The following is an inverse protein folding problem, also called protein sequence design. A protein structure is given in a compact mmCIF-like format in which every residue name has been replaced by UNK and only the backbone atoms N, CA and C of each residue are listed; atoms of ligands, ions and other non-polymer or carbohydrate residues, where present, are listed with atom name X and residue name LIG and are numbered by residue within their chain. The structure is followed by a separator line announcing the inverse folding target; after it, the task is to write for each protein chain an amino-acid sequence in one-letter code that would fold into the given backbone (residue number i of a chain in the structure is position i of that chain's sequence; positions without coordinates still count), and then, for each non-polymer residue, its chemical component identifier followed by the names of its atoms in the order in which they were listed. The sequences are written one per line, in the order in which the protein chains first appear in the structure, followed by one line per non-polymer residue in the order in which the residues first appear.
data_IF_057813475253
#
_entry.id   IF_057813475253
#
_cell.length_a   1.000
_cell.length_b   1.000
_cell.length_c   1.000
_cell.angle_alpha   90.00
_cell.angle_beta   90.00
_cell.angle_gamma   90.00
#
_symmetry.space_group_name_H-M   'P 1'
#
loop_
_entity.id
_entity.type
_entity.pdbx_description
1 polymer ?
#
# COMPACT_ATOMS: atom_id res chain seq x y z
N UNK A 1 30.56 -21.97 71.52
CA UNK A 1 31.33 -21.07 70.55
C UNK A 1 30.29 -21.31 68.94
N UNK A 2 29.33 -22.43 69.36
CA UNK A 2 28.47 -23.02 68.45
C UNK A 2 27.78 -21.77 67.88
N UNK A 3 27.09 -20.61 68.86
CA UNK A 3 25.97 -19.98 68.56
C UNK A 3 26.39 -18.69 67.54
N UNK A 4 27.77 -18.56 67.60
CA UNK A 4 28.95 -17.37 66.49
C UNK A 4 29.17 -17.94 65.63
N UNK A 5 29.01 -19.57 65.18
CA UNK A 5 28.84 -19.79 63.75
C UNK A 5 27.76 -19.55 62.76
N UNK A 6 26.73 -20.15 63.34
CA UNK A 6 24.94 -19.87 62.91
C UNK A 6 24.91 -18.53 62.16
N UNK A 7 25.20 -17.23 62.85
CA UNK A 7 25.00 -15.64 62.51
C UNK A 7 25.34 -15.79 61.44
N UNK A 8 27.33 -16.24 61.29
CA UNK A 8 27.67 -15.75 60.39
C UNK A 8 27.99 -16.64 59.31
N UNK A 9 27.25 -17.78 59.09
CA UNK A 9 26.64 -18.46 57.60
C UNK A 9 25.04 -17.85 57.26
N UNK A 10 24.39 -17.11 58.33
CA UNK A 10 22.73 -16.70 58.14
C UNK A 10 23.22 -15.48 57.44
N UNK A 11 24.34 -14.59 57.64
CA UNK A 11 25.12 -13.38 57.35
C UNK A 11 25.95 -13.70 55.75
N UNK A 12 26.24 -14.50 55.41
CA UNK A 12 26.86 -14.98 54.21
C UNK A 12 25.61 -15.40 53.11
N UNK A 13 24.73 -16.31 53.68
CA UNK A 13 23.96 -16.93 52.39
C UNK A 13 22.76 -15.82 52.47
N UNK A 14 22.71 -14.40 53.46
CA UNK A 14 21.45 -12.83 52.65
C UNK A 14 22.86 -12.51 51.87
N UNK A 15 24.00 -12.52 51.61
CA UNK A 15 24.56 -11.84 50.44
C UNK A 15 24.51 -12.43 49.22
N UNK A 16 24.62 -13.76 49.03
CA UNK A 16 23.88 -14.48 47.71
C UNK A 16 22.83 -14.34 46.92
N UNK A 17 21.76 -13.55 47.66
CA UNK A 17 20.57 -13.43 46.97
C UNK A 17 20.73 -12.05 46.30
N UNK A 18 20.91 -11.42 46.24
CA UNK A 18 21.40 -9.95 45.44
C UNK A 18 22.01 -9.56 44.27
N UNK A 19 22.49 -10.72 43.80
CA UNK A 19 22.79 -10.42 42.40
C UNK A 19 21.97 -11.47 41.42
N UNK A 20 20.68 -10.94 41.37
CA UNK A 20 20.12 -11.72 39.43
C UNK A 20 20.74 -10.47 39.13
N UNK A 21 21.34 -11.03 38.02
CA UNK A 21 21.52 -10.36 36.90
C UNK A 21 20.26 -9.05 36.52
N UNK A 22 20.28 -7.92 36.53
CA UNK A 22 19.46 -7.16 36.17
C UNK A 22 19.98 -7.84 34.02
N UNK A 23 19.07 -8.64 33.84
CA UNK A 23 18.12 -8.90 32.53
C UNK A 23 18.86 -7.22 32.21
N UNK A 24 20.09 -6.34 31.40
CA UNK A 24 19.94 -5.63 30.86
C UNK A 24 18.86 -5.51 29.48
N UNK A 25 17.95 -5.00 29.65
CA UNK A 25 17.14 -4.74 28.82
C UNK A 25 17.92 -4.53 27.19
N UNK A 26 17.94 -4.81 26.22
CA UNK A 26 18.39 -4.74 25.12
C UNK A 26 17.70 -3.18 24.64
N UNK A 27 18.36 -2.36 24.18
CA UNK A 27 18.01 -0.71 23.91
C UNK A 27 17.14 -1.42 22.63
N UNK A 28 15.98 -1.54 22.90
CA UNK A 28 14.55 -1.66 21.87
C UNK A 28 15.24 -0.65 20.48
N UNK A 29 15.13 -1.38 19.70
CA UNK A 29 15.12 -0.56 18.39
C UNK A 29 14.39 0.21 18.09
N UNK A 30 14.70 1.61 18.39
CA UNK A 30 13.78 3.10 17.76
C UNK A 30 12.96 2.58 16.65
N UNK A 31 11.55 2.38 17.18
CA UNK A 31 10.54 2.65 15.46
C UNK A 31 9.64 3.66 15.75
N UNK A 32 9.36 4.95 14.37
CA UNK A 32 8.88 5.84 14.23
C UNK A 32 8.26 5.26 12.82
N UNK A 33 6.31 6.01 13.05
CA UNK A 33 6.08 5.65 11.69
C UNK A 33 4.84 7.12 11.83
N UNK A 34 5.21 7.38 10.45
CA UNK A 34 4.27 8.54 9.78
C UNK A 34 2.57 7.86 9.28
N UNK A 35 1.48 8.49 9.86
CA UNK A 35 0.35 7.36 9.30
C UNK A 35 -0.44 8.41 9.03
N UNK A 36 -1.23 8.72 7.55
CA UNK A 36 -1.88 9.62 7.34
C UNK A 36 -2.98 8.96 6.03
N UNK A 37 -4.09 9.69 6.94
CA UNK A 37 -5.69 9.00 6.22
C UNK A 37 -6.35 10.37 5.99
N UNK A 38 -6.29 10.42 5.13
CA UNK A 38 -6.97 11.69 4.11
C UNK A 38 -8.99 11.11 3.47
N UNK A 39 -9.84 11.66 4.03
CA UNK A 39 -10.84 11.00 3.56
C UNK A 39 -11.87 11.96 3.09
N UNK A 40 -11.93 13.70 3.77
CA UNK A 40 -12.93 14.68 3.26
C UNK A 40 -12.40 15.33 2.16
N UNK A 41 -12.71 14.58 0.96
CA UNK A 41 -12.15 15.15 -0.30
C UNK A 41 -13.76 15.88 -0.99
N UNK A 42 -13.93 17.11 -1.21
CA UNK A 42 -15.08 18.09 -1.69
C UNK A 42 -16.15 17.55 -2.43
N UNK A 43 -15.04 16.71 -3.39
CA UNK A 43 -16.05 16.45 -4.56
C UNK A 43 -16.01 14.77 -5.00
N UNK A 44 -15.58 14.21 -3.46
CA UNK A 44 -15.57 12.56 -3.40
C UNK A 44 -14.86 11.71 -2.63
N UNK A 45 -15.95 12.17 -1.13
CA UNK A 45 -15.37 11.66 0.61
C UNK A 45 -15.18 9.93 -0.10
N UNK A 46 -13.90 10.01 1.01
CA UNK A 46 -13.70 8.28 0.68
C UNK A 46 -14.34 7.76 1.80
N UNK A 47 -14.34 6.39 2.11
CA UNK A 47 -15.04 5.45 3.21
C UNK A 47 -14.31 5.26 4.24
N UNK A 48 -13.21 4.93 3.62
CA UNK A 48 -12.44 4.05 4.42
C UNK A 48 -11.60 4.76 4.76
N UNK A 49 -10.13 5.60 4.56
CA UNK A 49 -9.20 6.24 4.40
C UNK A 49 -8.95 6.48 5.94
N UNK A 50 -10.22 7.28 6.70
CA UNK A 50 -9.54 7.09 7.72
C UNK A 50 -9.53 6.55 8.69
N UNK A 51 -10.54 5.67 8.20
CA UNK A 51 -10.08 4.08 9.52
C UNK A 51 -9.62 3.15 9.03
N UNK A 52 -8.83 3.17 8.17
CA UNK A 52 -7.55 2.56 7.45
C UNK A 52 -6.32 2.68 7.97
N UNK A 53 -5.77 4.32 8.15
CA UNK A 53 -5.49 5.05 9.19
C UNK A 53 -5.07 4.56 10.34
N UNK A 54 -6.38 4.83 10.87
CA UNK A 54 -6.39 4.15 12.54
C UNK A 54 -6.00 2.99 12.56
N UNK A 55 -6.78 2.01 11.86
CA UNK A 55 -6.15 0.56 12.00
C UNK A 55 -4.95 0.10 12.00
N UNK A 56 -4.09 0.89 11.11
CA UNK A 56 -2.51 0.34 10.86
C UNK A 56 -2.04 1.23 11.77
N UNK A 57 -2.55 2.30 12.67
CA UNK A 57 -1.46 3.17 13.65
C UNK A 57 -1.62 2.23 14.77
N UNK A 58 -3.24 1.56 14.81
CA UNK A 58 -2.88 0.77 16.42
C UNK A 58 -2.37 -0.72 16.08
N UNK A 59 -1.93 -0.81 14.51
CA UNK A 59 -1.46 -2.00 14.35
C UNK A 59 0.32 -2.16 14.70
N UNK A 60 0.81 -0.83 14.02
CA UNK A 60 1.93 -0.50 14.50
C UNK A 60 2.51 -0.02 15.92
N UNK A 61 1.77 0.91 16.79
CA UNK A 61 1.44 1.08 18.06
C UNK A 61 1.82 -0.28 18.83
N UNK A 62 0.95 -1.28 18.45
CA UNK A 62 0.76 -2.96 18.95
C UNK A 62 2.36 -3.63 19.12
N UNK A 63 3.19 -3.11 18.30
CA UNK A 63 4.55 -3.75 17.78
C UNK A 63 5.69 -2.60 18.20
N UNK A 64 5.46 -1.65 18.73
CA UNK A 64 6.19 -0.89 19.94
C UNK A 64 6.37 0.53 18.74
N UNK A 65 5.85 0.98 17.84
CA UNK A 65 6.28 2.42 17.02
C UNK A 65 5.67 3.25 17.67
N UNK A 66 6.66 4.27 17.42
CA UNK A 66 5.90 6.04 18.20
C UNK A 66 4.91 6.35 16.82
N UNK A 67 3.80 6.96 17.13
CA UNK A 67 2.98 7.49 15.88
C UNK A 67 3.06 9.13 15.52
N UNK A 68 3.35 9.46 14.46
CA UNK A 68 2.99 10.66 14.34
C UNK A 68 1.90 10.59 13.17
N UNK A 69 0.64 11.31 13.47
CA UNK A 69 -0.67 10.80 13.05
C UNK A 69 -1.00 12.30 12.03
N UNK A 70 -1.58 12.34 10.88
CA UNK A 70 -2.08 13.11 10.49
C UNK A 70 -3.76 12.90 9.91
N UNK A 71 -4.59 13.59 10.02
CA UNK A 71 -5.86 13.29 9.21
C UNK A 71 -6.22 14.53 8.68
N UNK A 72 -7.02 13.64 7.57
CA UNK A 72 -7.77 15.23 6.82
C UNK A 72 -6.61 15.94 6.43
N UNK A 73 -5.27 16.04 5.90
CA UNK A 73 -4.34 16.82 5.93
C UNK A 73 -4.65 17.52 4.58
N UNK A 74 -4.33 18.76 4.68
CA UNK A 74 -3.79 19.89 3.65
C UNK A 74 -3.00 19.80 2.99
N UNK A 75 -2.52 20.52 2.10
CA UNK A 75 -1.67 20.80 1.87
C UNK A 75 -0.01 21.51 2.89
N UNK A 76 -0.26 21.99 3.43
CA UNK A 76 0.40 22.60 4.14
C UNK A 76 0.58 22.15 5.60
N UNK A 77 -0.41 20.99 5.96
CA UNK A 77 -0.42 20.70 7.46
C UNK A 77 0.36 19.28 7.04
N UNK A 78 0.29 18.54 5.49
CA UNK A 78 1.50 17.41 5.17
C UNK A 78 2.62 17.35 4.56
N UNK A 79 2.83 18.83 4.75
CA UNK A 79 4.26 19.39 4.39
C UNK A 79 5.09 19.25 6.00
N UNK A 80 4.19 19.88 6.74
CA UNK A 80 4.48 19.68 8.11
C UNK A 80 4.67 18.70 8.77
N UNK A 81 3.47 17.60 8.93
CA UNK A 81 3.25 16.32 9.75
C UNK A 81 4.90 15.41 8.93
N UNK A 82 4.62 15.54 7.58
CA UNK A 82 6.11 14.99 6.58
C UNK A 82 7.56 15.49 7.78
N UNK A 83 7.69 16.36 8.16
CA UNK A 83 8.78 17.39 8.77
C UNK A 83 9.27 17.12 10.09
N UNK A 84 7.70 17.05 10.74
CA UNK A 84 7.87 16.53 11.92
C UNK A 84 8.36 15.16 12.40
N UNK A 85 7.99 14.11 11.41
CA UNK A 85 8.09 12.73 11.47
C UNK A 85 9.91 12.78 10.97
N UNK A 86 10.23 13.02 9.76
CA UNK A 86 11.80 13.22 9.45
C UNK A 86 12.39 13.78 10.75
N UNK A 87 11.91 14.65 11.03
CA UNK A 87 13.20 15.32 12.97
C UNK A 87 13.06 13.83 13.78
N UNK A 88 11.75 13.60 14.10
CA UNK A 88 11.96 12.69 14.89
C UNK A 88 12.82 11.37 14.65
N UNK A 89 12.60 11.10 12.79
CA UNK A 89 13.51 9.71 12.74
C UNK A 89 15.05 9.95 12.88
N UNK A 90 15.47 11.50 12.59
CA UNK A 90 16.52 11.85 12.58
C UNK A 90 17.24 11.82 13.87
N UNK A 91 16.34 12.15 14.88
CA UNK A 91 16.56 12.29 16.20
C UNK A 91 16.85 10.84 17.00
N UNK A 92 16.10 10.07 16.64
CA UNK A 92 16.02 8.38 17.24
C UNK A 92 17.63 7.95 16.40
N UNK A 93 18.63 7.94 15.39
CA UNK A 93 19.73 7.54 15.39
C UNK A 93 19.45 6.45 13.89
N UNK A 94 20.82 6.09 13.30
CA UNK A 94 20.84 5.08 12.71
C UNK A 94 20.39 3.80 12.48
N UNK A 95 19.78 3.43 13.48
CA UNK A 95 18.90 1.93 14.21
C UNK A 95 17.67 2.08 13.74
N UNK A 96 17.06 3.22 13.52
CA UNK A 96 15.48 3.49 13.66
C UNK A 96 14.93 2.59 12.24
N UNK A 97 13.69 1.87 12.59
CA UNK A 97 13.10 1.74 11.61
C UNK A 97 12.19 2.96 11.44
N UNK A 98 11.61 3.49 9.96
CA UNK A 98 11.28 4.70 9.85
C UNK A 98 9.73 3.82 8.67
N UNK A 99 8.65 4.22 9.22
CA UNK A 99 7.39 3.37 8.79
C UNK A 99 6.64 4.63 7.78
N UNK A 100 6.12 4.86 6.57
CA UNK A 100 4.92 5.97 6.82
C UNK A 100 3.75 4.90 5.53
N UNK A 101 2.84 5.84 6.36
CA UNK A 101 1.25 5.30 5.97
C UNK A 101 0.50 6.04 5.35
N UNK A 102 0.06 5.73 4.05
CA UNK A 102 -0.88 7.13 3.49
C UNK A 102 -1.91 6.55 2.78
N UNK A 103 -3.24 6.38 2.94
CA UNK A 103 -4.36 6.11 3.00
C UNK A 103 -5.05 7.54 2.30
N UNK A 104 -5.29 7.61 1.29
CA UNK A 104 -6.06 8.90 0.61
C UNK A 104 -6.25 8.39 -1.28
N UNK A 105 -6.42 9.56 -2.09
CA UNK A 105 -6.17 10.02 -3.28
C UNK A 105 -4.89 10.21 -3.53
N UNK A 106 -4.10 9.29 -4.62
CA UNK A 106 -3.39 9.56 -5.67
C UNK A 106 -3.51 9.49 -7.17
N UNK A 107 -3.00 10.07 -7.79
CA UNK A 107 -3.15 10.99 -9.12
C UNK A 107 -1.79 10.84 -9.97
N UNK A 108 -1.50 9.87 -10.96
CA UNK A 108 -0.16 9.67 -11.56
C UNK A 108 -0.67 10.93 -12.66
N UNK A 109 0.61 11.97 -13.15
CA UNK A 109 0.57 13.01 -13.96
C UNK A 109 1.48 13.19 -14.64
N UNK A 110 1.69 12.58 -16.31
CA UNK A 110 3.28 12.57 -16.54
C UNK A 110 4.47 11.93 -16.09
N UNK A 111 3.98 10.52 -15.37
CA UNK A 111 4.81 9.80 -15.06
C UNK A 111 5.07 9.88 -13.28
N UNK A 112 5.25 10.79 -12.81
CA UNK A 112 4.93 11.56 -11.48
C UNK A 112 4.01 11.02 -10.83
N UNK A 113 3.79 10.45 -9.74
CA UNK A 113 3.24 10.38 -8.98
C UNK A 113 2.67 11.23 -7.31
N UNK A 114 1.33 12.00 -7.42
CA UNK A 114 0.93 12.68 -6.53
C UNK A 114 -0.14 12.73 -5.67
N UNK A 115 0.55 12.81 -4.25
CA UNK A 115 -0.33 12.19 -3.22
C UNK A 115 -1.50 13.25 -2.82
N UNK A 116 -2.83 13.06 -2.85
CA UNK A 116 -3.97 14.72 -3.22
C UNK A 116 -4.07 14.84 -1.39
N UNK A 117 -3.58 15.99 -1.23
CA UNK A 117 -4.24 16.40 -0.20
C UNK A 117 -5.97 17.06 -0.04
N UNK A 118 -6.37 16.91 1.24
CA UNK A 118 -8.18 17.25 1.21
C UNK A 118 -8.17 18.45 0.40
N UNK A 119 -7.62 19.64 0.69
CA UNK A 119 -8.14 21.19 0.28
C UNK A 119 -7.53 20.87 -1.26
N UNK A 120 -7.14 20.10 -1.88
CA UNK A 120 -7.16 20.55 -3.55
C UNK A 120 -8.00 20.39 -3.91
N UNK A 121 -7.72 21.56 -5.54
CA UNK A 121 -8.81 22.07 -5.85
C UNK A 121 -8.86 21.47 -7.13
N UNK A 122 -8.53 20.45 -7.74
CA UNK A 122 -8.25 19.62 -9.36
C UNK A 122 -9.74 19.98 -10.27
N UNK A 123 -9.30 20.83 -11.04
CA UNK A 123 -10.13 21.08 -12.30
C UNK A 123 -9.77 20.38 -13.62
N UNK A 124 -8.56 20.95 -13.82
CA UNK A 124 -7.74 20.41 -14.85
C UNK A 124 -6.75 19.59 -14.36
N UNK A 125 -6.18 18.74 -15.16
CA UNK A 125 -4.68 18.16 -15.38
C UNK A 125 -3.69 18.48 -15.04
N UNK A 126 -3.33 19.95 -15.26
CA UNK A 126 -2.18 20.83 -15.22
C UNK A 126 -2.66 21.09 -13.63
N UNK A 127 -3.78 21.28 -12.83
CA UNK A 127 -3.64 21.53 -11.64
C UNK A 127 -3.09 20.35 -10.34
N UNK A 128 -3.04 19.29 -10.91
CA UNK A 128 -2.19 18.51 -10.33
C UNK A 128 -0.74 18.57 -9.50
N UNK A 129 0.59 19.15 -10.52
CA UNK A 129 1.10 19.43 -9.85
C UNK A 129 1.13 20.95 -8.98
N UNK A 130 0.24 21.48 -8.75
CA UNK A 130 -0.04 22.62 -8.24
C UNK A 130 -0.44 22.20 -6.68
N UNK A 131 -1.48 21.73 -6.65
CA UNK A 131 -2.07 21.40 -5.38
C UNK A 131 -1.91 20.12 -4.72
N UNK A 132 -1.18 18.87 -5.86
CA UNK A 132 -0.85 17.39 -5.11
C UNK A 132 0.34 17.76 -4.20
N UNK A 133 0.58 16.68 -3.67
CA UNK A 133 2.13 16.65 -3.20
C UNK A 133 2.88 15.68 -3.88
N UNK A 134 4.06 15.81 -4.53
CA UNK A 134 4.59 15.05 -4.97
C UNK A 134 5.57 14.17 -4.60
N UNK A 135 5.35 12.83 -5.09
CA UNK A 135 6.26 11.42 -4.45
C UNK A 135 7.21 11.50 -4.08
N UNK A 136 7.75 11.56 -5.15
CA UNK A 136 9.53 12.07 -5.08
C UNK A 136 9.84 12.74 -4.19
N UNK A 137 8.93 14.29 -3.81
CA UNK A 137 9.77 15.43 -3.02
C UNK A 137 9.49 14.75 -1.41
N UNK A 138 8.92 13.85 -1.35
CA UNK A 138 8.80 12.87 -0.01
C UNK A 138 9.70 11.69 0.13
N UNK A 139 9.89 11.24 -0.70
CA UNK A 139 10.94 9.72 -0.99
C UNK A 139 12.40 10.28 -0.58
N UNK A 140 12.43 11.08 -1.71
CA UNK A 140 13.83 12.11 -1.37
C UNK A 140 14.91 12.35 -0.16
N UNK A 141 13.70 12.91 0.80
CA UNK A 141 14.19 13.75 1.66
C UNK A 141 14.17 11.86 2.82
N UNK A 142 13.61 11.39 2.80
CA UNK A 142 13.84 10.19 3.44
C UNK A 142 14.67 9.25 3.08
N UNK A 143 15.29 9.49 1.79
CA UNK A 143 16.42 8.13 1.51
C UNK A 143 18.06 9.01 2.03
N UNK A 144 17.95 10.34 2.52
CA UNK A 144 18.89 11.00 2.84
C UNK A 144 18.95 10.57 4.47
N UNK A 145 18.26 10.49 5.26
CA UNK A 145 18.07 9.65 6.23
C UNK A 145 18.74 8.64 6.50
N UNK A 146 19.71 8.35 7.73
CA UNK A 146 20.05 7.08 8.04
C UNK A 146 19.09 6.52 8.83
N UNK A 147 18.85 5.30 8.09
CA UNK A 147 18.22 4.56 9.57
C UNK A 147 18.18 2.96 8.90
N UNK A 148 17.90 1.77 9.78
CA UNK A 148 17.98 0.49 9.37
C UNK A 148 17.12 -0.08 8.56
N UNK A 149 16.02 0.65 8.18
CA UNK A 149 15.00 0.22 7.19
C UNK A 149 14.14 1.64 7.03
N UNK A 150 13.45 1.75 5.94
CA UNK A 150 12.52 2.97 5.09
C UNK A 150 11.55 2.28 4.64
N UNK A 151 10.41 2.64 5.18
CA UNK A 151 9.23 1.21 4.28
C UNK A 151 8.13 2.66 4.01
N UNK A 152 7.53 2.94 2.96
CA UNK A 152 6.60 3.31 2.57
C UNK A 152 5.37 2.75 1.95
N UNK A 153 4.04 3.14 2.45
CA UNK A 153 3.25 2.12 2.22
C UNK A 153 2.24 3.08 1.88
N UNK A 154 1.52 2.90 0.72
CA UNK A 154 1.04 3.95 -0.33
C UNK A 154 -0.12 3.25 -0.42
N UNK A 155 -1.16 3.91 0.06
CA UNK A 155 -2.94 2.69 0.06
C UNK A 155 -3.96 3.60 -0.52
N UNK A 156 -3.79 4.08 -2.13
CA UNK A 156 -4.27 5.25 -2.56
C UNK A 156 -4.66 4.87 -4.17
N UNK A 157 -4.37 4.16 -4.29
CA UNK A 157 -4.75 3.71 -6.23
C UNK A 157 -6.48 3.06 -5.87
N UNK A 158 -7.20 4.60 -5.94
CA UNK A 158 -8.57 4.45 -6.44
C UNK A 158 -9.00 5.37 -7.08
N UNK A 159 -10.17 4.79 -7.47
CA UNK A 159 -10.29 5.57 -8.65
C UNK A 159 -11.09 6.92 -8.27
N UNK A 160 -11.12 7.53 -9.19
CA UNK A 160 -11.59 9.00 -9.26
C UNK A 160 -12.91 9.47 -9.38
N UNK A 161 -13.69 9.62 -8.27
CA UNK A 161 -15.23 9.78 -7.97
C UNK A 161 -15.59 10.81 -8.68
N UNK A 162 -14.95 12.06 -9.28
CA UNK A 162 -14.86 13.44 -9.49
C UNK A 162 -14.44 13.52 -11.17
N UNK A 163 -15.08 14.42 -12.17
CA UNK A 163 -14.38 14.58 -13.03
C UNK A 163 -12.92 15.59 -13.16
N UNK A 164 -12.05 15.50 -13.99
CA UNK A 164 -10.69 16.30 -13.89
C UNK A 164 -10.58 17.25 -15.68
N UNK A 165 -10.70 18.08 -15.74
CA UNK A 165 -10.11 18.43 -17.82
C UNK A 165 -9.23 18.05 -17.46
N UNK A 166 -9.08 16.68 -18.83
CA UNK A 166 -7.76 16.41 -19.17
C UNK A 166 -7.83 14.61 -18.94
N UNK A 167 -6.79 14.09 -19.65
CA UNK A 167 -6.44 12.61 -19.53
C UNK A 167 -5.49 12.32 -18.79
N UNK A 168 -5.50 11.62 -17.59
CA UNK A 168 -5.05 11.00 -16.70
C UNK A 168 -4.65 9.60 -17.05
N UNK A 169 -3.27 8.88 -16.70
CA UNK A 169 -3.49 7.58 -16.18
C UNK A 169 -3.68 7.10 -14.87
N UNK A 170 -4.45 5.96 -15.31
CA UNK A 170 -4.62 5.26 -13.78
C UNK A 170 -3.77 4.88 -12.49
N UNK A 171 -4.61 4.53 -11.46
CA UNK A 171 -3.61 3.82 -10.59
C UNK A 171 -2.07 4.75 -10.61
N UNK A 172 -0.92 3.86 -9.82
CA UNK A 172 0.18 4.67 -9.50
C UNK A 172 1.37 4.18 -11.13
N UNK A 173 2.13 5.36 -11.15
CA UNK A 173 3.19 5.22 -12.09
C UNK A 173 4.09 4.13 -11.07
N UNK A 174 4.86 3.38 -12.07
CA UNK A 174 6.12 2.43 -11.30
C UNK A 174 7.28 3.57 -11.42
N UNK A 175 7.69 3.03 -9.87
CA UNK A 175 8.99 4.22 -9.53
C UNK A 175 9.95 3.15 -8.99
N UNK A 176 11.47 3.60 -8.73
CA UNK A 176 12.59 3.07 -8.17
C UNK A 176 12.42 3.24 -6.40
N UNK A 177 12.94 2.78 -5.67
CA UNK A 177 13.24 2.64 -4.34
C UNK A 177 14.43 3.62 -4.26
N UNK A 178 14.84 4.21 -3.45
CA UNK A 178 16.21 4.19 -2.71
C UNK A 178 17.08 2.92 -1.82
N UNK A 179 18.30 2.95 -1.47
CA UNK A 179 18.72 2.29 -1.24
C UNK A 179 18.46 2.28 0.42
N UNK A 180 18.16 1.03 1.02
CA UNK A 180 17.24 0.44 2.27
C UNK A 180 16.35 0.86 2.81
N UNK A 181 15.62 1.28 1.51
CA UNK A 181 14.13 1.97 1.29
C UNK A 181 13.43 0.65 0.72
N UNK A 182 12.27 0.41 1.48
CA UNK A 182 11.00 -0.77 0.52
C UNK A 182 9.41 0.60 0.55
N UNK A 183 9.08 0.74 -0.91
CA UNK A 183 8.07 1.75 -1.33
C UNK A 183 6.87 0.02 -1.78
N UNK A 184 5.50 0.03 -0.94
CA UNK A 184 4.13 -0.59 -1.47
C UNK A 184 3.47 -0.19 -1.69
N UNK A 185 2.24 -0.37 -2.45
CA UNK A 185 1.40 0.24 -3.04
C UNK A 185 0.10 -0.72 -2.85
N UNK A 186 -0.93 -0.61 -2.93
CA UNK A 186 -1.85 -0.93 -2.76
C UNK A 186 -2.72 -1.58 -3.88
N UNK A 187 -1.96 -1.07 -5.15
CA UNK A 187 -2.70 -2.16 -6.13
C UNK A 187 -1.38 -2.04 -7.35
N UNK A 188 -1.27 -2.88 -8.57
CA UNK A 188 0.04 -3.16 -9.37
C UNK A 188 -0.12 -1.69 -10.02
N UNK A 189 0.96 -1.35 -11.19
CA UNK A 189 1.50 0.07 -12.05
C UNK A 189 0.10 0.02 -12.37
N UNK A 190 -0.86 1.10 -12.62
CA UNK A 190 -1.91 1.62 -13.34
C UNK A 190 -2.93 1.18 -13.36
N UNK A 191 -3.14 0.25 -11.72
CA UNK A 191 -4.20 -0.43 -11.66
C UNK A 191 -4.83 0.47 -10.28
N UNK A 192 -6.08 0.33 -10.37
CA UNK A 192 -6.92 0.55 -8.95
C UNK A 192 -7.94 -0.48 -8.14
N UNK A 193 -8.01 0.21 -7.21
CA UNK A 193 -8.79 -1.01 -6.50
C UNK A 193 -10.15 -0.21 -5.56
N UNK A 194 -11.45 -0.65 -6.10
CA UNK A 194 -12.47 0.00 -4.94
C UNK A 194 -12.38 -0.08 -3.72
N UNK A 195 -12.61 0.10 -2.78
CA UNK A 195 -13.08 -0.35 -1.63
C UNK A 195 -13.97 -0.93 -1.16
N UNK A 196 -13.79 -2.07 -0.50
CA UNK A 196 -14.85 -2.52 0.00
C UNK A 196 -16.59 -2.40 0.96
N UNK A 197 -17.37 -3.48 0.72
CA UNK A 197 -18.51 -2.64 1.84
C UNK A 197 -18.27 -2.86 2.74
N UNK A 198 -16.65 -3.53 3.83
CA UNK A 198 -16.42 -3.38 5.26
C UNK A 198 -15.83 -1.90 5.39
N UNK A 199 -15.84 -1.34 6.95
CA UNK A 199 -15.30 -0.44 7.66
C UNK A 199 -13.78 -0.21 7.19
N UNK A 200 -13.04 -1.29 6.99
CA UNK A 200 -11.45 -0.94 6.32
C UNK A 200 -11.29 -1.80 5.26
N UNK A 201 -10.63 -1.19 4.23
CA UNK A 201 -10.10 -1.50 2.97
C UNK A 201 -9.33 -2.66 3.19
N UNK A 202 -9.09 -3.59 1.92
CA UNK A 202 -8.68 -4.95 2.15
C UNK A 202 -7.38 -4.85 2.26
N UNK A 203 -6.34 -3.77 1.56
CA UNK A 203 -5.13 -3.81 2.01
C UNK A 203 -5.04 -3.22 3.41
N UNK A 204 -5.15 -2.60 4.16
CA UNK A 204 -5.25 -1.84 5.16
C UNK A 204 -5.53 -3.02 6.48
N UNK A 205 -6.31 -3.90 6.08
CA UNK A 205 -6.59 -5.22 6.88
C UNK A 205 -5.47 -5.86 6.77
N UNK A 206 -4.80 -6.47 5.43
CA UNK A 206 -4.10 -7.10 5.64
C UNK A 206 -2.64 -6.79 6.20
N UNK A 207 -2.40 -5.14 6.22
CA UNK A 207 -1.51 -4.62 6.86
C UNK A 207 -1.51 -5.10 8.39
N UNK A 208 -2.38 -4.83 8.93
CA UNK A 208 -2.53 -5.03 10.33
C UNK A 208 -2.84 -6.42 10.71
N UNK A 209 -2.75 -7.49 10.04
CA UNK A 209 -2.78 -8.60 10.32
C UNK A 209 -1.25 -8.88 10.51
N UNK A 210 -0.54 -8.87 9.09
CA UNK A 210 0.60 -9.13 9.14
C UNK A 210 1.85 -8.88 9.87
N UNK A 211 1.46 -7.24 10.21
CA UNK A 211 2.83 -6.75 10.54
C UNK A 211 2.77 -7.51 11.98
N UNK A 212 1.72 -8.29 12.83
CA UNK A 212 2.38 -8.32 14.03
C UNK A 212 2.55 -9.81 13.85
N UNK A 213 2.76 -10.26 12.98
CA UNK A 213 3.56 -11.85 12.41
C UNK A 213 4.86 -11.76 13.17
N UNK A 214 5.24 -12.62 13.69
CA UNK A 214 6.60 -12.87 14.27
C UNK A 214 7.62 -14.08 13.23
N UNK A 215 8.84 -13.23 12.96
CA UNK A 215 10.05 -13.78 12.44
C UNK A 215 10.01 -13.62 10.72
N UNK A 216 9.01 -12.62 10.20
CA UNK A 216 9.03 -12.36 9.06
C UNK A 216 9.93 -11.16 8.53
N UNK A 217 10.83 -11.93 7.36
CA UNK A 217 11.80 -10.23 7.05
C UNK A 217 10.62 -9.46 6.25
N UNK A 218 10.97 -8.56 6.33
CA UNK A 218 10.03 -6.99 5.39
C UNK A 218 9.63 -7.99 3.82
N UNK A 219 10.54 -8.25 3.33
CA UNK A 219 10.12 -8.90 1.72
C UNK A 219 8.84 -9.86 1.62
N UNK A 220 9.29 -10.74 2.42
CA UNK A 220 8.62 -12.05 3.15
C UNK A 220 7.06 -11.27 3.56
N UNK A 221 7.47 -10.54 4.37
CA UNK A 221 5.81 -9.94 4.99
C UNK A 221 5.16 -8.90 4.06
N UNK A 222 5.60 -8.13 3.19
CA UNK A 222 5.13 -7.63 1.95
C UNK A 222 4.41 -8.87 0.91
N UNK A 223 5.12 -9.76 0.61
CA UNK A 223 4.45 -10.84 0.01
C UNK A 223 3.48 -11.64 0.02
N UNK A 224 3.51 -11.76 1.94
CA UNK A 224 2.21 -12.29 2.81
C UNK A 224 1.02 -11.59 2.42
N UNK A 225 1.52 -9.85 2.92
CA UNK A 225 0.61 -8.81 2.33
C UNK A 225 -0.51 -8.72 1.34
N UNK A 226 0.71 -9.17 0.24
CA UNK A 226 -0.19 -8.95 -1.34
C UNK A 226 -0.69 -10.62 -1.33
N UNK A 227 -0.38 -11.48 -1.26
CA UNK A 227 -1.70 -12.74 -1.19
C UNK A 227 -2.79 -12.60 -0.59
N UNK A 228 -2.52 -11.91 1.20
CA UNK A 228 -3.73 -11.72 1.81
C UNK A 228 -4.63 -10.91 1.39
N UNK A 229 -4.30 -10.06 0.37
CA UNK A 229 -4.92 -9.01 -0.02
C UNK A 229 -5.99 -9.39 -1.08
N UNK A 230 -5.29 -10.15 -2.41
CA UNK A 230 -5.31 -10.80 -3.22
C UNK A 230 -6.29 -12.07 -2.65
N UNK A 231 -6.05 -12.77 -1.54
CA UNK A 231 -7.49 -13.35 -0.85
C UNK A 231 -8.76 -12.83 -1.01
N UNK A 232 -8.41 -11.68 0.22
CA UNK A 232 -9.97 -11.12 0.49
C UNK A 232 -10.30 -10.50 -0.50
N UNK A 233 -9.66 -9.92 -1.82
CA UNK A 233 -10.76 -9.35 -2.79
C UNK A 233 -10.95 -10.04 -3.98
N UNK A 234 -10.74 -11.67 -3.50
CA UNK A 234 -10.94 -12.51 -5.10
C UNK A 234 -10.16 -12.07 -5.80
N UNK A 235 -8.87 -11.50 -5.83
CA UNK A 235 -7.87 -11.35 -6.57
C UNK A 235 -8.42 -9.76 -7.37
N UNK A 236 -9.19 -9.37 -7.20
CA UNK A 236 -9.37 -7.99 -7.95
C UNK A 236 -8.74 -6.42 -7.64
N UNK A 237 -7.92 -7.49 -6.22
CA UNK A 237 -6.81 -6.41 -6.02
C UNK A 237 -5.26 -6.96 -5.39
N UNK A 238 -4.40 -6.72 -6.19
CA UNK A 238 -2.73 -7.05 -6.03
C UNK A 238 -2.06 -5.83 -5.69
N UNK A 239 -1.69 -6.41 -4.62
CA UNK A 239 0.09 -5.01 -3.90
C UNK A 239 0.70 -5.68 -4.69
N UNK A 240 1.74 -4.23 -4.69
CA UNK A 240 3.26 -4.32 -5.12
C UNK A 240 4.20 -3.57 -4.86
N UNK A 241 5.41 -3.87 -4.49
CA UNK A 241 6.25 -3.36 -3.98
C UNK A 241 7.24 -3.23 -4.85
N UNK A 242 8.68 -2.06 -4.28
CA UNK A 242 9.82 -2.18 -5.06
C UNK A 242 10.76 -1.78 -3.45
N UNK A 243 11.32 -3.15 -3.56
CA UNK A 243 12.45 -2.76 -2.60
C UNK A 243 13.90 -2.98 -2.67
N UNK A 244 15.17 -2.41 -2.20
CA UNK A 244 16.31 -2.05 -2.18
C UNK A 244 16.64 -2.24 -0.82
N UNK A 245 16.06 -3.24 0.14
CA UNK A 245 16.71 -3.35 1.64
C UNK A 245 18.38 -3.41 1.29
N UNK A 246 18.66 -3.36 2.03
CA UNK A 246 20.59 -3.52 2.22
C UNK A 246 20.26 -4.69 3.23
N UNK A 247 19.80 -4.81 4.64
CA UNK A 247 19.51 -5.38 5.71
C UNK A 247 18.50 -6.84 5.60
N UNK A 248 18.55 -7.77 6.45
CA UNK A 248 17.43 -8.44 6.60
C UNK A 248 16.54 -7.49 7.74
N UNK A 249 14.94 -7.15 7.58
CA UNK A 249 15.10 -6.14 8.84
C UNK A 249 13.30 -6.98 9.35
N UNK A 250 13.77 -7.05 10.78
CA UNK A 250 11.96 -8.01 11.33
C UNK A 250 11.13 -7.28 11.92
N UNK A 251 10.10 -6.70 12.05
CA UNK A 251 9.16 -5.98 12.30
C UNK A 251 8.91 -6.58 13.69
N UNK A 252 8.80 -7.90 14.09
CA UNK A 252 8.40 -8.66 15.22
C UNK A 252 9.71 -9.61 14.69
N UNK A 253 10.33 -9.90 15.81
CA UNK A 253 11.56 -11.06 16.05
C UNK A 253 10.92 -12.60 16.58
N UNK A 254 11.38 -13.25 15.94
CA UNK A 254 10.30 -14.88 16.54
C UNK A 254 10.55 -15.52 15.74
N UNK A 255 9.85 -16.79 15.77
CA UNK A 255 9.74 -18.03 14.74
C UNK A 255 8.09 -17.63 14.03
N UNK A 256 8.16 -17.54 12.28
CA UNK A 256 7.09 -17.76 12.25
C UNK A 256 6.07 -18.59 12.25
N UNK A 257 4.31 -18.42 12.33
CA UNK A 257 3.88 -19.51 12.78
C UNK A 257 3.68 -20.63 11.71
N UNK A 258 2.77 -21.79 12.47
CA UNK A 258 3.46 -22.97 11.51
C UNK A 258 1.83 -22.62 10.20
N UNK A 259 2.33 -23.14 8.90
CA UNK A 259 0.99 -23.05 8.24
C UNK A 259 -0.15 -23.72 8.46
N UNK A 260 -1.31 -23.61 7.93
CA UNK A 260 -2.95 -24.30 8.45
C UNK A 260 -2.46 -25.57 7.89
N UNK A 261 -3.02 -26.97 8.74
CA UNK A 261 -3.18 -28.00 8.03
C UNK A 261 -3.41 -28.59 5.96
N UNK A 262 -2.74 -28.75 5.75
CA UNK A 262 -2.90 -28.44 4.12
C UNK A 262 -2.41 -27.45 3.45
N UNK A 263 -1.97 -26.37 3.95
CA UNK A 263 -1.28 -25.68 3.31
C UNK A 263 0.21 -26.48 2.43
N UNK A 264 0.63 -25.88 0.96
CA UNK A 264 1.60 -26.36 0.43
C UNK A 264 2.68 -26.03 1.06
N UNK A 265 3.70 -26.67 1.50
CA UNK A 265 5.11 -26.84 2.64
C UNK A 265 6.22 -26.62 1.88
N UNK A 266 5.93 -24.92 1.78
CA UNK A 266 7.20 -23.99 1.22
C UNK A 266 6.58 -22.77 0.97
N UNK A 267 5.00 -22.70 0.88
CA UNK A 267 4.47 -21.24 1.01
C UNK A 267 5.38 -19.84 2.20
N UNK A 268 5.27 -20.66 3.35
CA UNK A 268 4.95 -20.10 4.61
C UNK A 268 6.53 -20.30 5.53
N UNK A 269 7.26 -21.08 4.95
CA UNK A 269 8.47 -20.92 5.57
C UNK A 269 9.39 -20.12 5.14
N UNK A 270 9.42 -18.92 5.61
CA UNK A 270 10.62 -18.01 5.96
C UNK A 270 11.78 -18.66 6.18
N UNK A 271 12.81 -18.99 5.71
CA UNK A 271 14.36 -19.11 6.05
C UNK A 271 14.76 -18.26 7.37
N UNK A 272 14.80 -19.06 8.89
CA UNK A 272 15.04 -17.84 9.70
C UNK A 272 16.52 -16.64 9.66
N UNK A 273 16.10 -15.66 8.93
CA UNK A 273 17.00 -14.81 8.79
C UNK A 273 17.73 -14.24 10.02
N UNK A 274 18.83 -14.38 9.83
CA UNK A 274 19.88 -13.92 11.23
C UNK A 274 19.19 -11.72 11.09
N UNK A 275 18.46 -11.52 11.77
CA UNK A 275 18.08 -9.58 11.56
C UNK A 275 19.97 -9.12 11.35
N UNK A 276 19.67 -8.50 10.42
CA UNK A 276 21.56 -7.23 10.34
C UNK A 276 22.13 -8.17 9.33
N UNK A 277 21.61 -9.49 8.57
CA UNK A 277 22.42 -9.96 7.59
C UNK A 277 22.32 -9.44 6.53
N UNK A 278 23.15 -9.50 5.50
CA UNK A 278 22.96 -9.06 4.24
C UNK A 278 21.85 -9.35 3.49
N UNK A 279 20.90 -8.54 2.76
CA UNK A 279 19.74 -9.06 2.35
C UNK A 279 20.03 -9.60 0.71
N UNK A 280 19.35 -11.05 0.93
CA UNK A 280 19.71 -11.99 -0.14
C UNK A 280 18.43 -12.11 -0.77
N UNK A 281 17.93 -11.45 -2.12
CA UNK A 281 16.84 -11.96 -2.41
C UNK A 281 16.63 -13.73 -2.60
N UNK A 282 15.28 -13.93 -2.11
CA UNK A 282 14.98 -15.60 -2.25
C UNK A 282 14.59 -15.50 -3.84
N UNK A 283 15.51 -17.33 -3.80
CA UNK A 283 15.34 -17.81 -5.07
C UNK A 283 13.72 -17.99 -5.37
N UNK A 284 13.50 -17.74 -6.53
CA UNK A 284 12.50 -18.17 -7.04
C UNK A 284 11.78 -19.58 -6.77
N UNK A 285 10.16 -20.29 -6.44
CA UNK A 285 10.12 -21.31 -6.27
C UNK A 285 9.75 -21.19 -7.68
N UNK A 286 9.65 -22.82 -7.92
CA UNK A 286 8.97 -23.26 -9.55
C UNK A 286 7.37 -23.97 -8.81
N UNK A 287 7.30 -23.58 -10.02
CA UNK A 287 5.56 -23.61 -10.14
C UNK A 287 4.83 -24.83 -11.01
N UNK A 288 5.93 -25.87 -11.45
CA UNK A 288 5.53 -26.63 -12.77
C UNK A 288 5.05 -27.55 -12.11
N UNK A 289 5.39 -28.12 -11.11
CA UNK A 289 4.45 -29.36 -10.34
C UNK A 289 3.55 -28.88 -9.11
N UNK A 290 2.31 -28.02 -9.11
CA UNK A 290 1.83 -27.45 -8.08
C UNK A 290 0.64 -27.32 -9.06
N UNK A 291 -0.27 -27.78 -7.84
CA UNK A 291 -1.78 -27.17 -8.78
C UNK A 291 -2.15 -25.97 -9.57
N UNK A 292 -3.05 -25.77 -10.33
CA UNK A 292 -3.40 -24.46 -10.60
C UNK A 292 -3.42 -23.19 -9.43
N UNK A 293 -3.88 -23.37 -8.58
CA UNK A 293 -4.33 -22.59 -7.78
C UNK A 293 -3.15 -22.56 -6.86
N UNK A 294 -2.68 -23.45 -6.14
CA UNK A 294 -1.42 -23.34 -5.46
C UNK A 294 -0.02 -22.62 -6.65
N UNK A 295 -0.17 -22.68 -7.55
CA UNK A 295 0.70 -22.70 -8.69
C UNK A 295 0.83 -20.44 -8.42
N UNK A 296 -0.74 -20.25 -8.45
CA UNK A 296 -1.36 -19.28 -8.86
C UNK A 296 -0.66 -18.54 -7.36
N UNK A 297 -1.41 -18.93 -6.05
CA UNK A 297 -0.40 -18.03 -4.79
C UNK A 297 0.91 -18.33 -4.96
N UNK A 298 1.82 -18.98 -5.51
CA UNK A 298 3.15 -19.15 -5.48
C UNK A 298 3.64 -17.52 -6.63
N UNK A 299 2.95 -17.49 -7.29
CA UNK A 299 2.96 -16.86 -8.23
C UNK A 299 2.45 -15.12 -7.93
N UNK A 300 1.69 -14.84 -7.36
CA UNK A 300 1.08 -14.15 -6.59
C UNK A 300 2.08 -13.72 -5.32
N UNK A 301 2.91 -14.47 -4.87
CA UNK A 301 3.49 -14.23 -3.62
C UNK A 301 4.74 -13.60 -3.80
N UNK A 302 5.82 -14.47 -5.04
CA UNK A 302 6.64 -14.37 -5.69
C UNK A 302 6.81 -13.41 -6.24
N UNK A 303 5.73 -13.03 -7.05
CA UNK A 303 5.28 -11.54 -7.60
C UNK A 303 6.56 -11.09 -8.63
N UNK A 304 6.91 -11.66 -9.78
CA UNK A 304 7.83 -11.22 -11.05
C UNK A 304 7.78 -12.21 -12.41
N UNK A 305 7.72 -11.03 -13.22
CA UNK A 305 7.48 -11.73 -14.59
C UNK A 305 7.58 -12.97 -14.62
N UNK A 306 8.65 -13.81 -14.40
CA UNK A 306 9.58 -14.38 -15.09
C UNK A 306 8.04 -15.78 -14.53
N UNK A 307 7.73 -15.77 -13.56
CA UNK A 307 7.06 -16.98 -12.75
C UNK A 307 5.28 -16.79 -13.12
N UNK A 308 5.04 -15.38 -13.41
CA UNK A 308 3.98 -15.10 -14.38
C UNK A 308 3.61 -15.75 -15.76
N UNK A 309 4.87 -15.50 -16.28
CA UNK A 309 4.67 -16.21 -17.72
C UNK A 309 5.02 -17.30 -17.54
N UNK A 310 5.48 -18.03 -16.65
CA UNK A 310 5.62 -19.65 -16.64
C UNK A 310 3.83 -20.10 -16.13
N UNK A 311 3.51 -19.23 -15.53
CA UNK A 311 2.08 -19.78 -15.15
C UNK A 311 1.13 -20.23 -16.11
N UNK A 312 1.23 -19.16 -16.96
CA UNK A 312 0.07 -18.80 -18.32
C UNK A 312 0.55 -19.79 -19.24
N UNK A 313 1.61 -19.81 -19.21
CA UNK A 313 2.20 -21.09 -19.87
C UNK A 313 1.47 -22.91 -19.85
N UNK A 314 1.50 -22.82 -18.43
CA UNK A 314 1.20 -24.20 -17.84
C UNK A 314 -0.14 -24.84 -17.84
N UNK A 315 -0.80 -23.15 -17.38
CA UNK A 315 -2.26 -23.21 -17.05
C UNK A 315 -3.21 -22.09 -17.65
N UNK A 316 -2.80 -22.22 -19.16
CA UNK A 316 -3.64 -21.93 -19.97
C UNK A 316 -5.33 -21.40 -19.80
N UNK A 317 -5.92 -22.09 -19.07
CA UNK A 317 -6.82 -22.44 -19.23
C UNK A 317 -7.36 -22.63 -18.09
N UNK A 318 -6.72 -22.20 -16.62
CA UNK A 318 -7.08 -21.98 -15.19
C UNK A 318 -7.91 -20.16 -15.51
N UNK A 319 -8.97 -20.60 -14.61
CA UNK A 319 -9.68 -19.18 -14.27
C UNK A 319 -8.88 -17.60 -13.49
N UNK A 320 -7.40 -18.05 -13.32
CA UNK A 320 -6.86 -17.21 -13.08
C UNK A 320 -5.93 -16.47 -14.20
N UNK A 321 -6.19 -17.30 -15.45
CA UNK A 321 -4.94 -16.74 -16.03
C UNK A 321 -4.97 -15.67 -17.00
N UNK A 322 -6.46 -15.53 -17.50
CA UNK A 322 -7.21 -14.06 -17.75
C UNK A 322 -6.40 -12.56 -16.75
N UNK A 323 -6.14 -12.62 -15.51
CA UNK A 323 -5.55 -11.93 -14.36
C UNK A 323 -4.29 -12.22 -14.34
N UNK A 324 -3.84 -13.12 -14.74
CA UNK A 324 -2.31 -12.86 -14.62
C UNK A 324 -1.53 -12.45 -16.26
N UNK A 325 -2.19 -12.35 -17.17
CA UNK A 325 -2.10 -11.63 -18.09
C UNK A 325 -2.34 -10.17 -18.38
N UNK A 326 -3.69 -9.72 -17.45
CA UNK A 326 -3.38 -8.92 -17.43
C UNK A 326 -2.20 -7.77 -16.46
N UNK A 327 -1.67 -8.69 -15.09
CA UNK A 327 -0.75 -8.42 -14.72
C UNK A 327 0.82 -8.08 -15.55
N UNK A 328 0.72 -9.04 -16.03
CA UNK A 328 1.88 -9.40 -16.95
C UNK A 328 1.88 -7.90 -17.70
N UNK A 329 0.90 -7.87 -19.07
CA UNK A 329 0.82 -6.44 -19.51
C UNK A 329 1.25 -5.15 -18.66
N UNK A 330 0.09 -5.03 -17.68
CA UNK A 330 0.31 -4.02 -16.86
C UNK A 330 2.18 -3.50 -16.60
N UNK A 331 2.60 -4.85 -16.05
CA UNK A 331 4.28 -4.45 -15.82
C UNK A 331 5.00 -4.10 -16.89
N UNK A 332 5.03 -4.96 -18.15
CA UNK A 332 5.80 -4.36 -18.65
C UNK A 332 5.39 -3.09 -19.93
N UNK A 333 4.24 -2.92 -19.56
CA UNK A 333 4.04 -1.52 -20.32
C UNK A 333 4.36 -0.55 -19.07
N UNK A 334 4.37 -0.60 -18.48
CA UNK A 334 4.46 0.42 -17.03
C UNK A 334 6.61 0.25 -16.67
N UNK A 335 7.07 -0.95 -17.37
CA UNK A 335 8.60 -0.85 -17.70
C UNK A 335 9.12 -0.12 -18.51
N UNK A 336 8.49 -0.10 -19.28
CA UNK A 336 8.40 0.49 -20.91
C UNK A 336 8.45 1.80 -20.77
N UNK A 337 7.19 2.03 -20.51
CA UNK A 337 6.50 3.64 -20.06
C UNK A 337 8.20 4.55 -19.17
N UNK A 338 8.25 3.65 -18.29
CA UNK A 338 9.60 4.28 -16.81
C UNK A 338 10.54 3.99 -18.03
N UNK A 339 11.20 3.62 -19.09
CA UNK A 339 12.39 3.68 -19.71
C UNK A 339 12.23 4.79 -20.81
N UNK A 340 10.90 5.01 -20.92
CA UNK A 340 10.51 6.31 -22.27
C UNK A 340 10.84 7.48 -21.16
N UNK A 341 10.30 7.60 -20.24
CA UNK A 341 10.77 8.55 -19.32
C UNK A 341 12.16 8.91 -18.70
N UNK A 342 13.16 7.95 -18.81
CA UNK A 342 14.00 8.08 -18.22
C UNK A 342 14.88 8.66 -19.67
N UNK A 343 14.78 8.45 -20.91
CA UNK A 343 15.22 8.73 -22.05
C UNK A 343 15.38 9.79 -22.39
N UNK A 344 13.49 9.88 -22.00
CA UNK A 344 13.20 11.40 -22.64
C UNK A 344 12.98 12.26 -23.93
N UNK A 345 13.27 11.22 -24.88
CA UNK A 345 13.62 11.17 -26.39
C UNK A 345 12.02 11.06 -27.31
N UNK A 346 12.00 11.65 -28.41
CA UNK A 346 11.03 11.65 -29.03
C UNK A 346 10.68 9.94 -29.37
N UNK A 347 12.11 9.27 -29.80
CA UNK A 347 11.73 7.85 -30.19
C UNK A 347 11.63 7.08 -28.91
N UNK A 348 12.24 7.45 -28.06
CA UNK A 348 11.23 6.60 -26.67
C UNK A 348 9.97 6.35 -26.45
N UNK A 349 9.23 7.72 -26.78
CA UNK A 349 7.83 7.96 -26.62
C UNK A 349 6.55 7.40 -28.20
N UNK A 350 7.49 7.69 -28.82
CA UNK A 350 7.33 6.95 -30.15
C UNK A 350 7.02 5.00 -30.09
N UNK A 351 7.96 4.82 -29.30
CA UNK A 351 8.33 2.93 -29.01
C UNK A 351 7.13 3.06 -28.62
N UNK A 352 6.87 3.72 -27.56
CA UNK A 352 6.15 3.14 -26.43
C UNK A 352 4.97 3.24 -27.09
N UNK A 353 4.51 4.05 -28.00
CA UNK A 353 3.28 4.43 -28.47
C UNK A 353 2.80 3.57 -29.60
N UNK A 354 3.86 2.94 -30.54
CA UNK A 354 3.51 2.23 -31.28
C UNK A 354 3.68 0.61 -30.68
N UNK A 355 4.28 0.34 -29.64
CA UNK A 355 3.67 -1.09 -28.69
C UNK A 355 2.64 -0.76 -28.05
N UNK A 356 2.06 0.00 -27.32
CA UNK A 356 0.90 0.72 -26.52
C UNK A 356 -0.23 1.45 -27.13
N UNK A 357 -0.53 1.19 -28.51
CA UNK A 357 -1.52 2.55 -29.00
C UNK A 357 -2.19 2.43 -27.99
N UNK A 358 -3.14 1.61 -27.54
CA UNK A 358 -4.28 2.09 -26.56
C UNK A 358 -3.80 2.08 -25.08
N UNK A 359 -2.37 2.06 -24.91
CA UNK A 359 -1.63 1.95 -23.15
C UNK A 359 -2.26 3.29 -22.82
N UNK A 360 -2.18 2.93 -21.04
CA UNK A 360 -2.50 4.29 -20.24
C UNK A 360 -1.83 5.48 -20.00
N UNK A 361 -0.92 5.34 -21.05
CA UNK A 361 0.10 6.46 -20.90
C UNK A 361 0.45 7.41 -21.85
N UNK A 362 -0.42 7.07 -22.97
CA UNK A 362 -0.19 7.42 -24.64
C UNK A 362 -0.37 8.72 -24.45
N UNK A 363 -1.09 9.26 -23.99
CA UNK A 363 -2.21 11.24 -23.66
C UNK A 363 -0.48 11.66 -22.78
N UNK A 364 0.07 11.01 -21.78
CA UNK A 364 1.23 11.60 -21.01
C UNK A 364 2.19 11.50 -22.14
N UNK A 365 2.84 10.67 -22.67
CA UNK A 365 3.71 10.50 -24.21
C UNK A 365 3.60 11.57 -24.85
N UNK A 366 1.98 11.48 -25.63
CA UNK A 366 2.09 12.65 -26.64
C UNK A 366 2.18 14.08 -25.29
N UNK A 367 1.28 14.28 -24.39
CA UNK A 367 2.40 15.66 -23.66
C UNK A 367 3.84 15.80 -23.38
N UNK A 368 4.93 14.91 -23.56
CA UNK A 368 6.35 14.87 -23.42
C UNK A 368 6.61 15.42 -24.90
N UNK A 369 6.07 14.85 -25.99
CA UNK A 369 6.45 14.89 -27.57
C UNK A 369 6.02 16.71 -27.77
N UNK A 370 5.31 17.11 -27.28
CA UNK A 370 5.04 18.66 -27.24
C UNK A 370 5.82 19.31 -26.57
N UNK A 371 6.20 19.00 -25.47
CA UNK A 371 7.50 19.72 -24.92
C UNK A 371 8.47 19.65 -25.22
N UNK A 372 8.95 18.57 -26.51
CA UNK A 372 10.42 18.01 -26.96
C UNK A 372 9.84 18.82 -28.56
N UNK A 373 8.86 19.84 -28.84
CA UNK A 373 8.81 19.94 -29.76
C UNK A 373 8.99 19.30 -31.28
N UNK A 374 8.64 18.44 -30.95
CA UNK A 374 8.47 16.81 -31.78
C UNK A 374 6.84 16.74 -32.00
N UNK A 375 6.89 15.45 -33.32
CA UNK A 375 5.44 15.28 -33.48
C UNK A 375 4.84 14.42 -33.14
N UNK A 376 3.68 13.84 -32.98
CA UNK A 376 3.00 13.21 -32.31
C UNK A 376 2.67 12.04 -32.39
N UNK A 377 3.32 11.82 -33.74
CA UNK A 377 3.68 10.12 -34.77
C UNK A 377 5.18 10.13 -35.07
N UNK A 378 5.64 8.96 -35.31
CA UNK A 378 7.16 8.50 -35.90
C UNK A 378 7.47 8.94 -37.25
N UNK A 379 8.21 9.50 -37.73
CA UNK A 379 8.77 9.87 -39.23
C UNK A 379 8.85 8.34 -39.87
N UNK A 380 8.11 8.65 -41.26
CA UNK A 380 8.73 7.80 -42.09
C UNK A 380 9.80 6.78 -41.86
N UNK A 381 9.64 5.53 -41.67
CA UNK A 381 10.97 4.79 -41.69
C UNK A 381 11.60 4.56 -39.79
N UNK A 382 10.94 5.29 -39.17
CA UNK A 382 11.12 4.92 -37.71
C UNK A 382 11.14 3.20 -37.63
N UNK A 383 12.16 2.82 -36.53
CA UNK A 383 12.61 1.79 -36.00
C UNK A 383 12.28 2.14 -34.23
N UNK A 384 11.33 1.21 -33.93
CA UNK A 384 11.19 0.85 -32.38
C UNK A 384 12.95 0.65 -32.03
N UNK A 385 12.99 1.62 -30.73
CA UNK A 385 14.04 1.23 -29.78
C UNK A 385 13.67 -0.49 -29.20
N UNK A 386 14.94 -1.15 -29.00
CA UNK A 386 14.73 -2.03 -28.39
C UNK A 386 15.15 -1.91 -26.96
N UNK A 387 14.81 -2.56 -25.98
CA UNK A 387 15.23 -1.90 -24.56
C UNK A 387 15.12 -3.72 -23.82
N UNK A 388 16.56 -4.19 -23.60
CA UNK A 388 17.30 -5.60 -22.97
C UNK A 388 16.29 -5.58 -21.76
N UNK A 389 16.16 -4.82 -21.20
CA UNK A 389 15.40 -4.72 -19.34
C UNK A 389 14.17 -5.36 -19.60
N UNK A 390 13.44 -4.74 -21.02
CA UNK A 390 11.47 -4.57 -20.96
C UNK A 390 11.57 -5.79 -21.77
N UNK A 391 10.76 -7.36 -21.03
CA UNK A 391 10.47 -8.31 -22.03
C UNK A 391 9.84 -8.31 -22.94
N UNK A 392 9.88 -8.63 -24.23
CA UNK A 392 8.71 -8.71 -25.48
C UNK A 392 7.67 -9.18 -24.85
N UNK A 393 6.42 -9.21 -25.76
CA UNK A 393 5.62 -9.80 -25.65
C UNK A 393 5.09 -11.21 -25.88
N UNK A 394 4.82 -12.16 -24.76
CA UNK A 394 4.52 -13.26 -25.27
C UNK A 394 3.60 -13.61 -26.12
N UNK A 395 4.02 -14.39 -26.86
CA UNK A 395 3.39 -15.50 -27.27
C UNK A 395 1.90 -15.96 -26.96
N UNK A 396 1.07 -15.90 -27.55
CA UNK A 396 0.04 -16.61 -27.24
C UNK A 396 -0.76 -14.65 -26.14
N UNK A 397 -0.43 -13.97 -25.79
CA UNK A 397 -0.96 -12.67 -25.13
C UNK A 397 -2.24 -12.04 -25.63
N UNK A 398 -3.45 -12.02 -25.11
CA UNK A 398 -4.87 -11.14 -25.63
C UNK A 398 -4.31 -10.05 -25.53
N UNK A 399 -4.76 -9.63 -27.31
CA UNK A 399 -4.83 -7.92 -27.61
C UNK A 399 -5.39 -6.91 -26.81
N UNK A 400 -7.04 -7.47 -26.10
CA UNK A 400 -7.40 -6.49 -25.32
C UNK A 400 -7.66 -6.91 -23.87
N UNK A 401 -7.03 -6.46 -22.87
CA UNK A 401 -7.30 -6.91 -21.25
C UNK A 401 -7.41 -5.58 -20.69
N UNK A 402 -8.15 -4.77 -20.81
CA UNK A 402 -8.41 -3.18 -20.60
C UNK A 402 -9.25 -3.38 -19.37
N UNK A 403 -10.18 -3.79 -19.74
CA UNK A 403 -11.91 -3.44 -19.53
C UNK A 403 -12.46 -4.82 -18.03
N UNK A 404 -12.16 -5.75 -18.11
CA UNK A 404 -12.70 -6.38 -16.87
C UNK A 404 -11.24 -7.46 -16.61
N UNK A 405 -11.41 -7.07 -15.22
CA UNK A 405 -11.07 -8.07 -13.91
C UNK A 405 -11.74 -9.44 -14.27
N UNK A 406 -12.01 -10.23 -14.62
CA UNK A 406 -13.49 -11.21 -14.32
C UNK A 406 -12.70 -11.71 -13.27
N UNK A 407 -14.24 -11.89 -12.06
CA UNK A 407 -14.38 -12.30 -11.03
C UNK A 407 -13.76 -13.78 -10.69
N UNK A 408 -12.02 -13.94 -10.86
CA UNK A 408 -11.93 -15.22 -10.39
C UNK A 408 -12.81 -15.92 -9.45
N UNK A 409 -12.53 -17.09 -8.94
CA UNK A 409 -13.52 -17.47 -7.53
C UNK A 409 -11.73 -16.91 -6.56
N UNK A 410 -11.84 -16.71 -5.45
CA UNK A 410 -10.72 -16.40 -4.69
C UNK A 410 -9.84 -17.65 -4.46
N UNK A 411 -8.81 -18.03 -4.56
CA UNK A 411 -8.03 -18.71 -4.48
C UNK A 411 -8.83 -19.19 -2.47
N UNK A 412 -7.62 -20.82 -2.73
CA UNK A 412 -7.98 -21.19 -1.31
C UNK A 412 -6.87 -20.22 -0.33
N UNK A 413 -7.65 -20.32 0.94
CA UNK A 413 -6.62 -19.36 1.94
C UNK A 413 -5.58 -20.13 2.19
N UNK A 414 -4.54 -20.01 1.95
CA UNK A 414 -3.17 -20.38 1.80
C UNK A 414 -2.67 -19.80 3.19
N UNK A 415 -2.63 -18.59 3.95
CA UNK A 415 -2.39 -17.98 5.30
C UNK A 415 -3.29 -18.89 6.51
N UNK A 416 -2.54 -18.60 7.49
CA UNK A 416 -3.62 -19.37 8.66
C UNK A 416 -4.35 -18.17 9.26
N UNK A 417 -5.82 -18.41 9.63
CA UNK A 417 -6.80 -17.21 10.16
C UNK A 417 -5.77 -16.68 11.08
N UNK A 418 -5.71 -15.45 11.11
CA UNK A 418 -4.84 -14.61 12.43
C UNK A 418 -5.49 -15.15 13.87
N UNK A 419 -4.45 -15.16 15.08
CA UNK A 419 -4.78 -15.70 15.81
C UNK A 419 -5.63 -14.97 16.36
N UNK A 420 -7.05 -15.34 17.29
CA UNK A 420 -8.04 -15.44 17.68
C UNK A 420 -8.37 -14.16 18.72
N UNK A 421 -7.37 -13.38 18.77
CA UNK A 421 -6.99 -12.10 19.62
C UNK A 421 -7.19 -11.04 18.31
N UNK A 422 -6.81 -11.46 17.14
CA UNK A 422 -6.62 -10.65 16.02
C UNK A 422 -7.92 -10.62 15.62
N UNK A 423 -8.86 -11.43 15.30
CA UNK A 423 -10.26 -12.01 14.99
C UNK A 423 -11.65 -10.90 15.11
N UNK A 424 -11.10 -10.52 16.73
CA UNK A 424 -11.75 -8.85 16.80
C UNK A 424 -10.70 -7.91 16.10
N UNK A 425 -11.17 -7.43 14.90
CA UNK A 425 -10.71 -6.03 14.35
C UNK A 425 -11.30 -5.09 15.36
N UNK A 426 -10.27 -4.21 16.02
CA UNK A 426 -10.92 -3.69 17.27
C UNK A 426 -12.03 -2.76 16.22
N UNK A 427 -12.91 -2.56 17.16
CA UNK A 427 -14.36 -1.51 16.59
C UNK A 427 -13.67 -0.49 15.87
N UNK A 428 -14.08 0.31 14.89
CA UNK A 428 -13.49 1.62 14.57
C UNK A 428 -13.25 2.27 15.47
N UNK A 429 -12.00 3.38 15.94
CA UNK A 429 -11.85 4.00 17.26
C UNK A 429 -13.04 4.44 17.46
N UNK A 430 -13.59 4.78 18.19
CA UNK A 430 -14.51 5.41 19.09
C UNK A 430 -14.01 6.61 18.70
N UNK A 431 -15.06 7.43 18.52
CA UNK A 431 -14.49 8.99 18.14
C UNK A 431 -14.50 9.94 19.66
N UNK A 432 -12.99 10.06 19.57
CA UNK A 432 -12.49 10.40 21.11
C UNK A 432 -10.96 10.28 21.35
N UNK A 433 -10.16 9.87 20.89
CA UNK A 433 -8.60 9.49 20.88
C UNK A 433 -7.59 9.65 20.14
N UNK A 434 -6.91 11.23 20.14
CA UNK A 434 -5.91 11.71 19.49
C UNK A 434 -6.26 12.28 18.46
N UNK A 435 -6.03 12.66 17.08
CA UNK A 435 -6.17 13.47 16.52
C UNK A 435 -7.25 12.68 15.40
N UNK A 436 -7.72 11.19 15.44
CA UNK A 436 -8.19 10.70 14.89
C UNK A 436 -10.10 10.91 15.54
N UNK A 437 -9.31 11.33 16.84
CA UNK A 437 -10.88 11.98 17.82
C UNK A 437 -11.61 13.12 17.60
N UNK A 438 -11.01 14.02 16.90
CA UNK A 438 -11.18 15.46 16.63
C UNK A 438 -12.12 15.78 15.38
N UNK A 439 -12.08 15.14 14.13
CA UNK A 439 -12.67 15.45 13.03
C UNK A 439 -13.79 14.87 12.68
N UNK A 440 -14.46 14.19 13.18
CA UNK A 440 -16.00 13.48 13.04
C UNK A 440 -16.64 15.41 12.59
N UNK A 441 -17.30 15.28 11.47
CA UNK A 441 -18.24 16.53 11.57
C UNK A 441 -18.93 15.88 11.96
N UNK A 442 -20.01 16.41 13.20
CA UNK A 442 -21.31 16.32 13.38
C UNK A 442 -21.81 16.43 12.17
N UNK A 443 -22.70 15.06 11.72
CA UNK A 443 -23.63 15.39 10.89
C UNK A 443 -24.55 15.81 11.19
N UNK A 444 -25.25 17.02 11.39
CA UNK A 444 -26.87 17.25 11.86
C UNK A 444 -27.56 16.10 11.63
N UNK A 445 -27.96 15.12 12.58
CA UNK A 445 -28.84 13.93 12.22
C UNK A 445 -30.06 14.77 12.02
N UNK A 446 -31.21 14.63 11.30
CA UNK A 446 -32.09 15.00 10.11
C UNK A 446 -33.18 14.29 11.50
N UNK A 447 -33.26 14.70 12.51
CA UNK A 447 -34.47 14.17 13.49
C UNK A 447 -35.70 14.76 12.47
N UNK A 448 -36.02 14.06 11.74
CA UNK A 448 -37.58 13.75 11.17
C UNK A 448 -38.66 14.26 12.50
N UNK A 449 -39.34 14.94 12.87
CA UNK A 449 -39.91 15.12 13.62
C UNK A 449 -41.64 14.33 13.39
N UNK A 450 -41.71 13.11 13.99
CA UNK A 450 -42.73 12.06 13.65
C UNK A 450 -43.97 13.43 14.12
N UNK A 451 -44.88 13.00 13.22
CA UNK A 451 -46.16 13.86 13.84
C UNK A 451 -46.49 13.59 15.22
N UNK A 452 -46.99 14.94 16.01
CA UNK A 452 -47.42 14.83 16.78
C UNK A 452 -49.17 14.12 16.77
N UNK A 453 -49.34 13.44 17.70
CA UNK A 453 -50.82 13.46 17.54
C UNK A 453 -51.34 14.10 18.37
N UNK A 454 -52.80 14.55 17.82
CA UNK A 454 -53.64 15.63 18.51
C UNK A 454 -53.73 16.61 17.72
N UNK A 455 -54.14 17.81 16.41
CA UNK A 455 -54.93 18.27 16.12
C UNK A 455 -56.31 18.01 14.90
N UNK A 456 -56.99 17.82 15.17
CA UNK A 456 -58.06 17.65 14.01
C UNK A 456 -58.25 18.42 12.94
N UNK A 457 -58.43 18.55 11.99
CA UNK A 457 -58.64 19.73 11.04
C UNK A 457 -59.71 20.54 11.04
N UNK A 458 -59.77 22.01 11.39
CA UNK A 458 -61.42 22.34 11.79
C UNK A 458 -61.19 22.92 10.05
N UNK A 459 -62.62 23.01 9.56
CA UNK A 459 -63.07 23.64 8.01
C UNK A 459 -62.87 25.18 8.58
N UNK A 460 -62.98 25.52 6.97
CA UNK A 460 -63.14 27.50 7.20
C UNK A 460 -62.73 27.81 5.76
N UNK A 461 -63.68 27.79 5.23
CA UNK A 461 -64.13 28.76 3.68
C UNK A 461 -63.74 30.28 3.67
N UNK A 462 -63.17 30.24 2.24
CA UNK A 462 -63.98 31.20 1.23
C UNK A 462 -63.12 32.23 1.21
N UNK A 463 -63.12 32.98 -0.16
CA UNK A 463 -62.61 33.63 -0.84
C UNK A 463 -61.96 33.90 -2.18
N UNK A 464 -62.19 34.09 -2.75
CA UNK A 464 -62.40 34.65 -4.47
C UNK A 464 -60.71 35.22 -4.76
N UNK A 465 -60.69 34.88 -6.06
CA UNK A 465 -59.30 35.49 -6.62
C UNK A 465 -59.83 37.04 -7.39
N UNK A 466 -58.40 37.74 -7.60
CA UNK A 466 -57.99 38.76 -8.35
C UNK A 466 -58.13 38.67 -10.39
N UNK A 467 -58.57 39.59 -10.46
CA UNK A 467 -58.54 39.90 -12.08
C UNK A 467 -58.27 41.12 -11.92
N UNK A 468 -57.45 41.45 -13.00
CA UNK A 468 -57.26 40.95 -14.59
C UNK A 468 -55.92 41.28 -14.33
#
# INVERSE_FOLDING_TARGET
MLRKLTVTFAALAALFVVALPAAAQQPQQPRIALVIGNAAYPKGPLQNSLADGGLVAEALTSIGFEIVEGADVNQTDFRRVFRDFLEKVQAAGPDVIAFVYYSGLAIQFEGDNYLIPVDARLERDSDIPIDGVRLFDLLRPLADVQAAAKIVVLDAARPLRFQIQGQLARGFGAIESAPGMLVAFSSAPGTVAEDGPGPYGAYATAIAEMVREPGLDLDTLFARIRLRTNEATGGAQTPWEVSQLQHVVMLVPGTPNAPPPGAPQGLLSAPQAAMGAPHQRRAPRPIRDLPPEDAYAVAIEQDDLPTYVEYVRLYPDSPYSQRVWATIRARREALLWRRALLMNSPDAYWTYMQRYPDGMYVFDARRRLRRLSAADGPPPGFRMLDFDDVPLPVVGEPARLYDVYPAAPPPRRFLAPPPAFIVGLPPPPRPGGGLWRRQQPAFPMIVNPGPRPGQIPGQGFGGRPPKP
#
